data_IF_706784510118
#
_entry.id   IF_706784510118
#
_cell.length_a   1.000
_cell.length_b   1.000
_cell.length_c   1.000
_cell.angle_alpha   90.00
_cell.angle_beta   90.00
_cell.angle_gamma   90.00
#
_symmetry.space_group_name_H-M   'P 1'
#
loop_
_entity.id
_entity.type
_entity.pdbx_description
1 polymer ?
#
# COMPACT_ATOMS: atom_id res chain seq x y z
N UNK A 1 -16.30 -23.20 -52.80
CA UNK A 1 -17.51 -21.89 -52.42
C UNK A 1 -17.26 -21.13 -53.44
N UNK A 2 -17.45 -21.16 -54.66
CA UNK A 2 -17.38 -20.98 -55.62
C UNK A 2 -18.70 -19.89 -56.38
N UNK A 3 -19.29 -20.18 -56.00
CA UNK A 3 -20.61 -19.69 -56.85
C UNK A 3 -21.69 -18.48 -55.75
N UNK A 4 -22.02 -17.64 -56.31
CA UNK A 4 -22.70 -16.76 -55.76
C UNK A 4 -24.06 -16.99 -55.49
N UNK A 5 -24.38 -16.59 -54.26
CA UNK A 5 -25.90 -17.07 -53.42
C UNK A 5 -27.19 -17.14 -54.58
N UNK A 6 -27.01 -15.90 -55.17
CA UNK A 6 -28.10 -15.59 -55.51
C UNK A 6 -28.61 -15.71 -56.83
N UNK A 7 -27.15 -16.28 -57.54
CA UNK A 7 -27.40 -16.18 -59.21
C UNK A 7 -26.87 -17.73 -59.76
N UNK A 8 -26.21 -18.23 -58.83
CA UNK A 8 -25.56 -19.69 -58.70
C UNK A 8 -24.57 -19.77 -59.80
N UNK A 9 -23.97 -18.37 -60.02
CA UNK A 9 -23.04 -18.53 -60.87
C UNK A 9 -21.66 -18.37 -60.44
N UNK A 10 -20.66 -18.41 -61.01
CA UNK A 10 -19.37 -18.37 -60.62
C UNK A 10 -18.77 -17.25 -60.41
N UNK A 11 -18.09 -17.12 -59.25
CA UNK A 11 -17.26 -15.27 -58.36
C UNK A 11 -16.46 -15.23 -59.22
N UNK A 12 -16.23 -14.22 -59.91
CA UNK A 12 -15.39 -13.48 -60.29
C UNK A 12 -14.68 -12.16 -60.38
N UNK A 13 -15.54 -11.57 -59.37
CA UNK A 13 -15.28 -10.19 -59.18
C UNK A 13 -15.12 -9.78 -57.42
N UNK A 14 -14.53 -8.75 -57.46
CA UNK A 14 -14.60 -8.12 -55.90
C UNK A 14 -15.13 -6.50 -55.99
N UNK A 15 -16.36 -6.18 -55.17
CA UNK A 15 -16.39 -4.74 -55.15
C UNK A 15 -16.07 -4.71 -53.84
N UNK A 16 -14.53 -3.25 -53.91
CA UNK A 16 -14.38 -2.80 -52.53
C UNK A 16 -15.48 -2.07 -51.96
N UNK A 17 -15.92 -1.08 -52.40
CA UNK A 17 -16.85 -0.64 -51.79
C UNK A 17 -18.02 -0.89 -50.71
N UNK A 18 -18.19 -2.13 -51.14
CA UNK A 18 -19.28 -3.18 -50.06
C UNK A 18 -18.23 -4.20 -49.63
N UNK A 19 -16.92 -4.26 -49.78
CA UNK A 19 -16.56 -5.72 -49.65
C UNK A 19 -16.56 -6.69 -49.81
N UNK A 20 -17.07 -7.28 -50.80
CA UNK A 20 -18.16 -8.36 -51.37
C UNK A 20 -17.92 -8.87 -52.79
N UNK A 21 -17.79 -10.24 -52.32
CA UNK A 21 -17.63 -11.52 -53.50
C UNK A 21 -18.90 -11.19 -54.53
N UNK A 22 -18.56 -10.59 -55.63
CA UNK A 22 -19.95 -11.13 -56.90
C UNK A 22 -19.15 -11.87 -58.00
N UNK A 23 -20.21 -12.65 -58.81
CA UNK A 23 -20.13 -12.95 -60.07
C UNK A 23 -20.78 -12.27 -61.14
N UNK A 24 -20.62 -12.13 -62.49
CA UNK A 24 -20.83 -11.17 -63.82
C UNK A 24 -22.76 -10.30 -63.39
N UNK A 25 -23.68 -11.16 -62.99
CA UNK A 25 -24.62 -10.77 -62.02
C UNK A 25 -25.43 -9.76 -61.56
N UNK A 26 -24.57 -10.09 -60.55
CA UNK A 26 -24.39 -9.00 -59.46
C UNK A 26 -23.46 -7.94 -60.00
N UNK A 27 -22.66 -7.90 -60.52
CA UNK A 27 -22.03 -6.44 -61.35
C UNK A 27 -22.87 -5.29 -62.27
N UNK A 28 -24.25 -5.76 -62.45
CA UNK A 28 -24.93 -5.23 -63.06
C UNK A 28 -25.57 -3.98 -62.18
N UNK A 29 -25.91 -4.87 -61.07
CA UNK A 29 -26.54 -3.74 -59.35
C UNK A 29 -25.40 -3.37 -59.09
N UNK A 30 -23.98 -3.99 -59.36
CA UNK A 30 -23.14 -2.49 -58.10
C UNK A 30 -22.45 -1.64 -59.54
N UNK A 31 -22.87 -1.30 -60.61
CA UNK A 31 -22.47 -0.58 -61.60
C UNK A 31 -22.36 0.75 -61.05
N UNK A 32 -22.66 1.11 -60.25
CA UNK A 32 -22.95 2.30 -59.38
C UNK A 32 -21.29 2.72 -58.46
N UNK A 33 -20.92 1.33 -58.82
CA UNK A 33 -19.66 1.10 -57.11
C UNK A 33 -18.39 1.63 -57.94
N UNK A 34 -17.82 2.58 -57.94
CA UNK A 34 -16.24 2.92 -58.87
C UNK A 34 -14.98 2.02 -58.37
N UNK A 35 -15.21 0.91 -57.41
CA UNK A 35 -14.20 0.01 -57.28
C UNK A 35 -14.76 -1.36 -56.88
N UNK A 36 -14.84 -2.15 -58.55
CA UNK A 36 -14.46 -3.09 -59.12
C UNK A 36 -14.15 -3.73 -59.57
N UNK A 37 -13.46 -4.99 -58.98
CA UNK A 37 -12.06 -5.30 -59.91
C UNK A 37 -11.86 -6.83 -59.88
N UNK A 38 -11.50 -7.50 -60.74
CA UNK A 38 -11.52 -8.84 -60.90
C UNK A 38 -11.00 -9.41 -59.68
N UNK A 39 -10.93 -10.60 -59.31
CA UNK A 39 -10.97 -11.41 -58.09
C UNK A 39 -9.42 -11.58 -58.00
N UNK A 40 -8.74 -11.73 -59.49
CA UNK A 40 -7.38 -12.20 -59.59
C UNK A 40 -6.99 -11.14 -59.36
N UNK A 41 -7.21 -9.65 -60.16
CA UNK A 41 -6.24 -8.88 -59.84
C UNK A 41 -5.97 -7.99 -58.32
N UNK A 42 -7.70 -8.41 -57.75
CA UNK A 42 -7.31 -8.02 -56.24
C UNK A 42 -6.62 -8.91 -55.32
N UNK A 43 -6.83 -10.14 -55.84
CA UNK A 43 -5.66 -11.09 -54.71
C UNK A 43 -4.07 -10.59 -55.24
N UNK A 44 -3.92 -10.47 -56.07
CA UNK A 44 -2.23 -9.94 -56.66
C UNK A 44 -2.13 -8.72 -55.87
N UNK A 45 -2.90 -7.73 -56.19
CA UNK A 45 -2.34 -6.97 -55.51
C UNK A 45 -2.61 -6.61 -53.82
N UNK A 46 -3.25 -7.44 -53.37
CA UNK A 46 -3.79 -7.50 -51.75
C UNK A 46 -3.01 -8.73 -51.08
N UNK A 47 -2.25 -9.35 -51.51
CA UNK A 47 -1.34 -10.89 -51.18
C UNK A 47 -0.27 -9.68 -50.06
N UNK A 48 -0.76 -9.76 -48.90
CA UNK A 48 -0.06 -9.73 -47.74
C UNK A 48 1.22 -9.97 -47.46
N UNK A 49 2.31 -9.24 -47.33
CA UNK A 49 3.34 -10.12 -46.95
C UNK A 49 2.99 -10.31 -45.40
N UNK A 50 3.05 -11.96 -45.61
CA UNK A 50 2.94 -12.72 -44.56
C UNK A 50 3.87 -13.34 -44.01
N UNK A 51 5.21 -12.79 -44.35
CA UNK A 51 6.77 -13.02 -43.51
C UNK A 51 6.71 -11.64 -42.89
N UNK A 52 6.56 -10.36 -43.33
CA UNK A 52 7.04 -9.46 -42.60
C UNK A 52 5.83 -9.23 -41.57
N UNK A 53 4.84 -10.04 -41.90
CA UNK A 53 3.50 -10.06 -40.39
C UNK A 53 3.83 -11.07 -39.27
N UNK A 54 4.53 -11.88 -39.67
CA UNK A 54 5.13 -13.21 -39.25
C UNK A 54 6.30 -12.45 -38.55
N UNK A 55 7.18 -11.69 -38.71
CA UNK A 55 7.79 -10.99 -38.06
C UNK A 55 7.75 -10.20 -37.32
N UNK A 56 7.00 -9.22 -37.25
CA UNK A 56 6.66 -8.10 -36.36
C UNK A 56 5.71 -8.83 -35.48
N UNK A 57 4.81 -10.13 -35.68
CA UNK A 57 4.55 -10.69 -34.07
C UNK A 57 5.35 -10.95 -33.18
N UNK A 58 6.60 -11.93 -33.90
CA UNK A 58 7.68 -11.96 -33.13
C UNK A 58 8.31 -11.69 -32.50
N UNK A 59 8.40 -10.17 -33.22
CA UNK A 59 9.15 -8.75 -32.21
C UNK A 59 8.10 -8.41 -31.31
N UNK A 60 7.13 -8.48 -31.38
CA UNK A 60 5.92 -7.97 -30.27
C UNK A 60 5.63 -9.01 -29.47
N UNK A 61 6.10 -10.26 -29.66
CA UNK A 61 6.11 -11.47 -28.57
C UNK A 61 7.23 -11.23 -27.27
N UNK A 62 8.51 -11.35 -28.55
CA UNK A 62 9.55 -11.03 -27.60
C UNK A 62 9.37 -9.84 -26.58
N UNK A 63 8.96 -8.40 -26.89
CA UNK A 63 9.03 -7.57 -26.37
C UNK A 63 7.74 -7.42 -24.79
N UNK A 64 6.64 -7.92 -25.23
CA UNK A 64 5.63 -8.64 -24.34
C UNK A 64 6.01 -9.18 -23.46
N UNK A 65 7.20 -11.12 -23.72
CA UNK A 65 8.07 -11.41 -22.52
C UNK A 65 9.16 -10.56 -22.09
N UNK A 66 9.78 -9.89 -22.69
CA UNK A 66 10.66 -9.00 -21.79
C UNK A 66 10.03 -8.03 -20.74
N UNK A 67 8.76 -7.60 -21.43
CA UNK A 67 8.16 -6.58 -20.09
C UNK A 67 7.65 -7.43 -18.93
N UNK A 68 7.22 -8.73 -19.06
CA UNK A 68 6.38 -9.66 -18.29
C UNK A 68 7.39 -10.25 -17.35
N UNK A 69 9.17 -10.14 -17.98
CA UNK A 69 9.56 -10.77 -16.82
C UNK A 69 10.65 -9.23 -15.68
N UNK A 70 10.31 -8.06 -16.74
CA UNK A 70 10.89 -7.19 -16.04
C UNK A 70 9.57 -6.80 -14.56
N UNK A 71 8.29 -7.05 -15.07
CA UNK A 71 7.08 -6.58 -14.20
C UNK A 71 7.44 -7.82 -12.80
N UNK A 72 7.55 -9.06 -13.31
CA UNK A 72 8.25 -10.27 -12.05
C UNK A 72 9.05 -10.26 -11.32
N UNK A 73 9.98 -9.43 -11.87
CA UNK A 73 11.08 -8.94 -11.03
C UNK A 73 10.96 -7.52 -10.11
N UNK A 74 10.11 -6.98 -10.84
CA UNK A 74 9.76 -5.85 -9.72
C UNK A 74 8.95 -6.22 -8.89
N UNK A 75 8.13 -7.16 -8.69
CA UNK A 75 7.05 -7.64 -7.95
C UNK A 75 7.83 -7.94 -7.03
N UNK A 76 9.09 -9.27 -7.39
CA UNK A 76 9.82 -9.79 -6.20
C UNK A 76 10.52 -8.55 -5.22
N UNK A 77 11.02 -7.63 -5.79
CA UNK A 77 11.95 -6.90 -5.39
C UNK A 77 11.08 -6.10 -4.36
N UNK A 78 9.59 -5.70 -4.90
CA UNK A 78 8.60 -4.97 -3.92
C UNK A 78 7.90 -6.13 -2.81
N UNK A 79 8.11 -7.55 -3.17
CA UNK A 79 7.88 -8.14 -1.84
C UNK A 79 9.16 -8.18 -0.71
N UNK A 80 10.29 -8.25 -1.25
CA UNK A 80 10.76 -8.15 -0.68
C UNK A 80 11.13 -6.99 0.74
N UNK A 81 11.05 -5.74 -0.15
CA UNK A 81 10.67 -4.68 0.70
C UNK A 81 9.65 -4.58 1.47
N UNK A 82 8.87 -4.95 1.30
CA UNK A 82 7.65 -4.96 1.62
C UNK A 82 8.42 -6.07 3.50
N UNK A 83 8.74 -6.95 2.91
CA UNK A 83 9.02 -7.95 4.28
C UNK A 83 9.90 -7.53 5.06
N UNK A 84 10.60 -6.77 4.55
CA UNK A 84 12.01 -5.64 5.29
C UNK A 84 11.23 -4.55 6.09
N UNK A 85 10.22 -3.82 5.77
CA UNK A 85 9.53 -2.68 6.22
C UNK A 85 8.89 -3.33 7.44
N UNK A 86 7.43 -4.42 7.30
CA UNK A 86 7.38 -5.39 7.86
C UNK A 86 7.98 -5.67 9.59
N UNK A 87 9.23 -5.83 8.87
CA UNK A 87 10.34 -6.49 10.32
C UNK A 87 10.99 -4.52 10.72
N UNK A 88 10.80 -3.74 10.27
CA UNK A 88 11.29 -2.79 10.85
C UNK A 88 10.10 -2.35 12.16
N UNK A 89 8.72 -2.18 11.29
CA UNK A 89 7.54 -2.05 11.97
C UNK A 89 7.20 -2.62 13.27
N UNK A 90 7.72 -4.14 13.15
CA UNK A 90 7.70 -4.57 14.35
C UNK A 90 8.67 -4.46 15.20
N UNK A 91 9.81 -4.57 14.92
CA UNK A 91 10.79 -3.84 15.63
C UNK A 91 10.65 -2.65 16.74
N UNK A 92 10.51 -1.67 15.87
CA UNK A 92 9.93 -0.58 16.29
C UNK A 92 8.81 -0.83 17.38
N UNK A 93 7.82 -1.53 17.33
CA UNK A 93 6.42 -1.40 17.54
C UNK A 93 7.21 -2.56 19.24
N UNK A 94 8.21 -3.16 19.32
CA UNK A 94 8.48 -3.85 20.55
C UNK A 94 9.70 -2.94 21.04
N UNK A 95 10.51 -2.14 20.73
CA UNK A 95 11.03 -1.04 21.44
C UNK A 95 10.19 0.02 22.25
N UNK A 96 8.69 0.52 21.19
CA UNK A 96 8.37 1.74 21.97
C UNK A 96 7.56 1.04 23.06
N UNK A 97 7.26 -0.55 23.13
CA UNK A 97 6.68 -1.40 24.19
C UNK A 97 7.40 -1.25 25.17
N UNK A 98 8.64 -2.05 25.09
CA UNK A 98 9.51 -1.75 25.85
C UNK A 98 9.64 -0.57 26.60
N UNK A 99 10.01 0.77 26.12
CA UNK A 99 10.39 2.32 26.73
C UNK A 99 9.06 2.43 27.43
N UNK A 100 7.53 1.83 26.97
CA UNK A 100 7.06 2.18 27.38
C UNK A 100 6.47 1.68 29.14
N UNK A 101 6.88 0.45 28.88
CA UNK A 101 6.89 -0.27 30.12
C UNK A 101 7.69 -0.07 31.48
N UNK A 102 9.19 0.95 30.83
CA UNK A 102 10.20 0.81 31.79
C UNK A 102 10.00 2.49 32.44
N UNK A 103 9.50 3.53 31.32
CA UNK A 103 8.88 4.23 31.58
C UNK A 103 8.18 4.70 32.92
N UNK A 104 6.76 3.69 32.67
CA UNK A 104 5.71 3.38 33.76
C UNK A 104 6.76 2.78 35.11
N UNK A 105 7.25 1.84 34.79
CA UNK A 105 8.42 1.67 36.09
C UNK A 105 9.12 2.53 36.86
N UNK A 106 9.69 3.37 36.11
CA UNK A 106 10.30 4.67 36.81
C UNK A 106 8.99 5.21 37.15
N UNK A 107 8.10 5.76 36.85
CA UNK A 107 7.19 6.54 37.57
C UNK A 107 6.84 6.10 38.74
N UNK A 108 6.68 4.10 38.59
CA UNK A 108 5.35 3.72 39.84
C UNK A 108 6.95 4.06 41.04
N UNK A 109 8.00 4.77 40.81
CA UNK A 109 9.22 3.76 41.48
C UNK A 109 9.43 5.42 42.02
N UNK A 110 9.55 6.25 41.63
CA UNK A 110 9.28 7.78 41.85
C UNK A 110 8.35 8.12 42.88
N UNK A 111 6.80 7.73 42.38
CA UNK A 111 5.86 8.02 43.20
C UNK A 111 6.02 7.35 44.59
N UNK A 112 6.55 6.43 44.82
CA UNK A 112 6.54 5.65 46.10
C UNK A 112 8.20 6.10 46.91
N UNK A 113 9.11 6.80 46.19
CA UNK A 113 9.89 7.23 46.57
C UNK A 113 9.24 8.44 47.40
N UNK A 114 8.60 9.42 46.47
CA UNK A 114 8.03 10.65 46.95
C UNK A 114 7.15 10.33 47.82
N UNK A 115 5.95 9.29 47.63
CA UNK A 115 5.28 9.19 49.25
C UNK A 115 5.95 8.80 50.29
N UNK A 116 7.33 8.34 50.16
CA UNK A 116 7.57 7.89 51.39
C UNK A 116 8.43 8.74 52.07
N UNK A 117 9.18 9.99 50.96
CA UNK A 117 9.66 10.92 51.44
C UNK A 117 8.99 12.25 52.32
N UNK A 118 7.51 12.62 51.82
CA UNK A 118 6.75 12.96 52.45
C UNK A 118 5.87 12.35 53.85
N UNK A 119 6.13 11.04 53.53
CA UNK A 119 5.23 10.80 55.03
C UNK A 119 6.34 11.13 56.25
N UNK A 120 7.65 10.96 55.67
CA UNK A 120 8.94 11.24 56.24
C UNK A 120 8.93 12.56 57.42
N UNK A 121 8.71 13.12 56.13
CA UNK A 121 8.58 15.05 56.76
C UNK A 121 7.55 15.11 57.26
N UNK A 122 6.13 14.70 57.30
CA UNK A 122 5.16 15.33 58.20
C UNK A 122 4.84 14.41 59.15
N UNK A 123 5.89 13.01 59.40
CA UNK A 123 5.88 12.55 60.95
C UNK A 123 7.31 13.41 61.23
N UNK A 124 8.36 13.77 60.83
CA UNK A 124 9.09 14.76 61.07
C UNK A 124 8.35 15.65 62.16
N UNK A 125 7.92 16.56 61.07
CA UNK A 125 7.23 18.17 61.49
C UNK A 125 6.24 17.79 62.56
N UNK A 126 5.52 16.48 63.11
CA UNK A 126 4.72 16.18 63.64
C UNK A 126 5.47 16.24 65.46
N UNK A 127 6.64 15.20 64.91
CA UNK A 127 7.51 14.91 66.29
C UNK A 127 8.46 16.43 66.43
N UNK A 128 8.51 17.11 66.03
CA UNK A 128 9.03 18.56 66.23
C UNK A 128 7.99 19.50 67.03
N UNK A 129 7.14 19.38 66.19
CA UNK A 129 5.94 19.77 67.14
C UNK A 129 5.17 19.68 68.39
N UNK A 130 5.37 17.98 68.80
CA UNK A 130 5.16 17.28 70.01
C UNK A 130 6.36 18.24 71.08
N UNK A 131 7.40 17.88 70.64
CA UNK A 131 8.78 18.02 71.61
C UNK A 131 8.73 19.88 71.76
N UNK A 132 8.13 20.59 70.97
CA UNK A 132 8.13 22.04 71.66
C UNK A 132 6.87 22.13 72.80
N UNK A 133 5.85 21.48 72.39
CA UNK A 133 4.61 21.11 73.25
C UNK A 133 5.42 20.66 74.64
N UNK A 134 5.71 19.64 74.50
CA UNK A 134 6.73 18.79 75.87
C UNK A 134 7.11 20.13 76.40
N UNK A 135 8.14 21.05 75.97
CA UNK A 135 8.82 21.71 76.31
C UNK A 135 8.72 23.06 77.42
N UNK A 136 7.43 23.24 76.19
CA UNK A 136 6.59 24.68 76.95
C UNK A 136 5.42 24.13 78.03
N UNK A 137 5.15 23.19 78.18
CA UNK A 137 4.61 22.34 79.28
C UNK A 137 5.26 22.21 80.68
N UNK A 138 6.93 22.17 80.52
CA UNK A 138 7.54 21.74 81.48
C UNK A 138 8.43 22.94 82.10
N UNK A 139 8.18 23.88 81.37
CA UNK A 139 8.66 25.39 81.44
C UNK A 139 7.59 25.74 82.64
N UNK A 140 5.95 25.51 82.01
CA UNK A 140 4.83 26.10 83.07
C UNK A 140 5.05 25.54 84.54
N UNK A 141 5.19 24.31 84.54
CA UNK A 141 5.61 24.02 85.47
C UNK A 141 6.34 24.46 86.68
N UNK A 142 7.66 24.80 86.16
CA UNK A 142 8.82 25.08 86.84
C UNK A 142 8.74 26.14 87.37
N UNK A 143 7.96 26.94 87.06
CA UNK A 143 7.39 28.50 87.66
C UNK A 143 6.92 28.15 88.41
N UNK A 144 6.01 27.12 88.88
CA UNK A 144 5.08 27.47 90.14
C UNK A 144 5.41 26.69 91.20
N UNK A 145 7.12 26.43 91.44
CA UNK A 145 7.48 25.94 92.45
C UNK A 145 8.51 26.95 93.23
N UNK A 146 8.08 28.06 92.59
CA UNK A 146 8.89 29.39 93.37
C UNK A 146 8.12 30.32 94.34
N UNK A 147 7.23 29.75 94.93
CA UNK A 147 6.46 31.21 95.84
C UNK A 147 6.40 29.94 97.66
N UNK A 148 7.02 30.15 98.17
CA UNK A 148 7.28 30.17 99.64
C UNK A 148 8.74 30.29 100.39
N UNK A 149 8.44 30.71 101.28
CA UNK A 149 9.72 31.17 102.57
C UNK A 149 10.10 32.63 102.25
N UNK A 150 9.62 33.67 102.56
CA UNK A 150 9.95 34.62 103.89
C UNK A 150 9.02 35.67 104.14
#
# INVERSE_FOLDING_TARGET
>A
MDKCHAHAREIEFFCQDHSKLCCLSCVLIHRKCDQLDEIVKVSRQTRPDLQALKQSLIKLQAEADAIIAECKQSETGFNESIAKISSEVDTMKDRIIKLSKEAKQKLISEAKQFKTTEVKRIENKRNAQSTVYLFRTNEGETKNYRINYR
#
